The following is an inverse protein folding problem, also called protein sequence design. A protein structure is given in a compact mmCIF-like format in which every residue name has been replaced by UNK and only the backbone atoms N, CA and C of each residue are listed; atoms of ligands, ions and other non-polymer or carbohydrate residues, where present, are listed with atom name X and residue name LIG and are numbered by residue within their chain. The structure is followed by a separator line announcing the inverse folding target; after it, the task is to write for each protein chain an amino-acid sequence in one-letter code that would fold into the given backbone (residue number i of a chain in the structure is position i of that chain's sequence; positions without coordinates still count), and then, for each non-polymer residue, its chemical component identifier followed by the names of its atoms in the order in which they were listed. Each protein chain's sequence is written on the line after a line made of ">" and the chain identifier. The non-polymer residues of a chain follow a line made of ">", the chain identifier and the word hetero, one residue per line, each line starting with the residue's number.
data_IF_270090313557
#
_entry.id   IF_270090313557
#
_cell.length_a   1.000
_cell.length_b   1.000
_cell.length_c   1.000
_cell.angle_alpha   90.00
_cell.angle_beta   90.00
_cell.angle_gamma   90.00
#
_symmetry.space_group_name_H-M   'P 1'
#
loop_
_entity.id
_entity.type
_entity.pdbx_description
1 polymer ?
#
# COMPACT_ATOMS: atom_id res chain seq x y z
N UNK A 1 4.85 17.31 -8.51
CA UNK A 1 5.12 18.47 -7.55
C UNK A 1 6.40 18.08 -6.61
N UNK A 2 8.01 18.82 -7.25
CA UNK A 2 9.09 18.20 -6.23
C UNK A 2 9.59 19.23 -5.14
N UNK A 3 8.85 18.29 -4.17
CA UNK A 3 9.64 18.89 -2.84
C UNK A 3 11.85 18.86 -2.52
N UNK A 4 12.16 20.06 -3.34
CA UNK A 4 13.22 20.28 -3.08
C UNK A 4 13.85 20.97 -1.93
N UNK A 5 14.20 20.73 -1.00
CA UNK A 5 14.79 21.36 -0.08
C UNK A 5 16.07 22.17 0.16
N UNK A 6 16.69 22.63 -1.05
CA UNK A 6 17.94 23.15 -1.37
C UNK A 6 17.80 24.47 -0.43
N UNK A 7 18.83 24.70 0.85
CA UNK A 7 19.84 25.31 1.87
C UNK A 7 21.10 25.28 0.83
N UNK A 8 21.32 26.29 0.34
CA UNK A 8 22.24 26.83 -0.73
C UNK A 8 23.69 27.26 0.42
N UNK A 9 24.86 26.13 1.22
CA UNK A 9 25.56 26.07 0.63
C UNK A 9 26.65 25.21 0.35
N UNK A 10 27.48 25.69 -0.51
CA UNK A 10 28.73 24.61 -1.25
C UNK A 10 29.32 23.69 -0.64
N UNK A 11 29.19 23.55 0.51
CA UNK A 11 29.94 21.89 0.71
C UNK A 11 29.43 21.38 1.77
N UNK A 12 28.14 21.01 1.46
CA UNK A 12 27.33 20.72 2.80
C UNK A 12 26.94 19.05 2.50
N UNK A 13 27.55 17.76 3.17
CA UNK A 13 27.06 16.56 2.89
C UNK A 13 26.30 16.96 2.39
N UNK A 14 25.29 16.13 1.21
CA UNK A 14 23.48 15.91 1.33
C UNK A 14 22.81 14.80 1.03
N UNK A 15 21.98 14.24 1.37
CA UNK A 15 21.31 13.35 0.89
C UNK A 15 19.89 13.84 0.56
N UNK A 16 19.50 13.62 -1.07
CA UNK A 16 18.31 14.12 -1.99
C UNK A 16 17.21 12.87 -1.57
N UNK A 17 16.06 13.19 -1.42
CA UNK A 17 15.14 12.25 -1.41
C UNK A 17 14.10 13.42 -2.54
N UNK A 18 13.51 11.73 -3.70
CA UNK A 18 12.69 12.02 -4.53
C UNK A 18 11.59 11.46 -4.47
N UNK A 19 10.43 11.47 -4.36
CA UNK A 19 8.88 11.33 -4.32
C UNK A 19 8.24 11.39 -5.67
N UNK A 20 7.49 10.31 -5.41
CA UNK A 20 6.27 10.54 -6.80
C UNK A 20 4.92 10.23 -6.05
N UNK A 21 3.85 10.91 -6.22
CA UNK A 21 2.70 11.16 -5.53
C UNK A 21 1.52 10.32 -6.23
N UNK A 22 0.82 9.42 -5.07
CA UNK A 22 -0.63 8.38 -5.68
C UNK A 22 -1.80 9.22 -5.15
N UNK A 23 -3.47 8.42 -5.65
CA UNK A 23 -4.13 8.67 -4.48
C UNK A 23 -4.65 7.27 -4.48
N UNK A 24 -5.18 7.16 -2.95
CA UNK A 24 -5.76 6.27 -2.40
C UNK A 24 -7.52 6.41 -2.34
N UNK A 25 -8.56 5.67 -2.87
CA UNK A 25 -9.72 5.85 -2.81
C UNK A 25 -10.50 5.08 -1.60
N UNK A 26 -11.23 5.43 -0.80
CA UNK A 26 -12.41 4.58 0.10
C UNK A 26 -13.76 4.90 -0.42
N UNK A 27 -14.40 4.13 0.06
CA UNK A 27 -15.48 4.65 -0.06
C UNK A 27 -16.15 4.24 1.89
N UNK A 28 -16.72 5.56 2.02
CA UNK A 28 -17.14 5.32 3.42
C UNK A 28 -18.43 5.47 3.63
N UNK A 29 -19.02 4.99 4.31
CA UNK A 29 -20.72 4.80 4.27
C UNK A 29 -20.89 5.72 5.11
N UNK A 30 -21.82 6.71 4.94
CA UNK A 30 -21.93 8.18 5.01
C UNK A 30 -23.45 7.80 5.78
N UNK A 31 -24.17 7.15 5.67
CA UNK A 31 -25.66 7.21 5.95
C UNK A 31 -26.49 5.74 5.85
N UNK A 32 -26.79 5.35 6.50
CA UNK A 32 -28.26 3.85 6.59
C UNK A 32 -29.16 4.56 6.73
N UNK A 33 -30.54 4.26 5.90
CA UNK A 33 -31.44 4.31 6.14
C UNK A 33 -32.23 3.65 6.00
N UNK A 34 -33.27 3.17 7.10
CA UNK A 34 -34.37 1.84 6.65
C UNK A 34 -35.83 2.51 6.69
N UNK A 35 -36.41 2.23 5.58
CA UNK A 35 -37.94 2.59 4.95
C UNK A 35 -38.77 1.51 5.79
N UNK A 36 -39.97 1.36 6.40
CA UNK A 36 -41.07 0.58 6.43
C UNK A 36 -42.19 0.99 5.53
N UNK A 37 -42.84 0.26 5.29
CA UNK A 37 -44.37 0.39 4.81
C UNK A 37 -44.87 0.56 5.50
N UNK A 38 -46.02 1.61 6.39
CA UNK A 38 -46.56 1.87 7.22
C UNK A 38 -48.03 1.28 6.55
N UNK A 39 -48.73 -0.12 6.84
CA UNK A 39 -49.91 -0.39 6.09
C UNK A 39 -51.01 0.01 7.07
N UNK A 40 -52.65 -0.12 6.27
CA UNK A 40 -53.70 -0.03 7.26
C UNK A 40 -53.83 -0.87 8.02
N UNK A 41 -54.94 -0.49 8.71
CA UNK A 41 -55.26 -1.64 9.76
C UNK A 41 -54.99 -3.00 9.62
N UNK A 42 -55.59 -3.81 8.33
CA UNK A 42 -55.25 -4.92 7.99
C UNK A 42 -54.26 -5.76 7.84
N UNK A 43 -52.84 -5.04 7.34
CA UNK A 43 -51.54 -5.20 6.65
C UNK A 43 -50.48 -5.51 8.25
N UNK A 44 -50.78 -5.04 9.55
CA UNK A 44 -49.81 -4.98 10.34
C UNK A 44 -49.95 -6.69 10.96
N UNK A 45 -50.00 -7.59 10.32
CA UNK A 45 -50.00 -9.00 10.95
C UNK A 45 -49.16 -9.46 10.72
N UNK A 46 -47.58 -8.96 11.01
CA UNK A 46 -46.33 -9.97 10.40
C UNK A 46 -45.12 -8.68 10.66
N UNK A 47 -44.30 -9.51 10.56
CA UNK A 47 -43.01 -8.79 10.78
C UNK A 47 -42.23 -7.99 9.08
N UNK A 48 -42.91 -6.88 8.67
CA UNK A 48 -42.81 -6.32 7.82
C UNK A 48 -41.23 -6.08 7.40
N UNK A 49 -40.24 -6.60 6.40
CA UNK A 49 -39.25 -6.61 6.41
C UNK A 49 -38.83 -5.07 5.48
N UNK A 50 -38.34 -3.79 6.08
CA UNK A 50 -37.89 -2.49 5.71
C UNK A 50 -36.62 -2.99 4.67
N UNK A 51 -37.24 -1.75 3.54
CA UNK A 51 -36.10 -1.42 2.47
C UNK A 51 -35.03 -0.87 2.92
N UNK A 52 -33.92 -1.36 2.92
CA UNK A 52 -32.26 -0.87 3.65
C UNK A 52 -32.10 0.07 2.34
N UNK A 53 -31.57 1.43 2.72
CA UNK A 53 -30.92 2.55 1.76
C UNK A 53 -29.38 2.69 2.18
N UNK A 54 -28.38 2.71 1.74
CA UNK A 54 -27.16 3.07 2.00
C UNK A 54 -26.42 4.03 0.83
N UNK A 55 -26.39 5.07 2.08
CA UNK A 55 -25.13 6.15 1.06
C UNK A 55 -23.77 6.23 1.43
N UNK A 56 -23.15 6.27 0.37
CA UNK A 56 -21.37 5.98 0.44
C UNK A 56 -21.05 7.57 -0.12
N UNK A 57 -19.87 8.16 0.51
CA UNK A 57 -19.02 9.25 -0.17
C UNK A 57 -17.67 8.04 -0.17
N UNK A 58 -17.12 8.90 -1.48
CA UNK A 58 -15.91 8.54 -2.17
C UNK A 58 -15.09 9.64 -1.28
N UNK A 59 -13.95 9.02 -0.91
CA UNK A 59 -12.78 9.97 0.15
C UNK A 59 -11.75 9.81 -0.45
N UNK A 60 -11.06 10.93 -1.08
CA UNK A 60 -9.42 10.29 -1.87
C UNK A 60 -8.33 10.82 -0.65
N UNK A 61 -7.78 10.13 -0.63
CA UNK A 61 -6.61 9.86 -0.22
C UNK A 61 -5.14 10.37 -0.79
N UNK A 62 -4.66 12.07 -1.07
CA UNK A 62 -3.20 12.07 -1.56
C UNK A 62 -2.41 11.39 -0.46
N UNK A 63 -1.03 10.55 -1.39
CA UNK A 63 -0.14 9.80 -0.84
C UNK A 63 1.34 10.50 -2.02
N UNK A 64 2.52 10.13 -1.07
CA UNK A 64 4.11 10.40 -2.02
C UNK A 64 4.63 9.09 -1.29
N UNK A 65 5.13 8.38 -2.19
CA UNK A 65 6.10 7.16 -2.57
C UNK A 65 7.25 8.11 -2.66
N UNK A 66 8.17 7.08 -1.65
CA UNK A 66 9.63 7.82 -2.03
C UNK A 66 10.08 7.12 -3.93
N UNK A 67 10.76 7.30 -4.59
CA UNK A 67 11.62 7.44 -6.19
C UNK A 67 12.96 7.29 -5.85
N UNK A 68 13.68 8.04 -5.33
CA UNK A 68 15.18 7.73 -5.64
C UNK A 68 15.69 8.89 -4.52
N UNK A 69 16.70 8.13 -3.92
CA UNK A 69 17.70 9.00 -2.75
C UNK A 69 18.70 8.81 -3.80
N UNK A 70 19.46 10.16 -3.31
CA UNK A 70 21.08 10.43 -4.01
C UNK A 70 21.33 11.12 -3.12
N UNK A 71 23.19 10.83 -2.84
CA UNK A 71 24.21 11.48 -2.01
C UNK A 71 25.08 12.22 -2.60
N UNK A 72 25.85 13.46 -1.69
CA UNK A 72 26.56 13.78 -2.46
C UNK A 72 27.86 13.41 -2.95
N UNK A 73 28.39 12.17 -2.66
CA UNK A 73 29.26 11.55 -3.32
C UNK A 73 28.87 10.48 -5.02
N UNK A 74 27.75 10.95 -5.05
CA UNK A 74 27.49 10.46 -6.21
C UNK A 74 26.74 8.70 -6.37
N UNK A 75 26.16 8.46 -4.92
CA UNK A 75 25.70 7.00 -4.74
C UNK A 75 23.91 7.44 -5.03
N UNK A 76 23.70 6.63 -5.29
CA UNK A 76 22.17 6.41 -5.48
C UNK A 76 21.21 5.42 -5.15
N UNK A 77 20.11 5.21 -4.81
CA UNK A 77 19.46 4.61 -5.09
C UNK A 77 17.79 4.88 -5.44
N UNK A 78 17.50 3.98 -6.29
CA UNK A 78 16.50 4.18 -7.46
C UNK A 78 15.27 3.11 -7.30
N UNK A 79 14.41 3.41 -6.73
CA UNK A 79 13.02 2.32 -6.41
C UNK A 79 11.98 2.26 -7.83
N UNK A 80 12.07 0.95 -8.17
CA UNK A 80 11.75 0.94 -9.73
C UNK A 80 9.95 0.14 -9.79
N UNK A 81 9.08 1.28 -9.96
CA UNK A 81 7.55 0.53 -9.81
C UNK A 81 7.71 -0.66 -10.88
N UNK A 82 6.90 -1.18 -10.17
CA UNK A 82 6.22 -2.75 -10.62
C UNK A 82 4.57 -2.11 -11.39
N UNK A 83 3.90 -3.44 -11.74
CA UNK A 83 2.95 -3.84 -12.12
C UNK A 83 1.63 -2.59 -10.96
N UNK A 84 0.47 -2.33 -11.35
CA UNK A 84 -0.75 -1.35 -10.93
C UNK A 84 -1.33 -2.29 -9.21
N UNK A 85 -1.38 -2.01 -8.42
CA UNK A 85 -1.98 -2.92 -7.34
C UNK A 85 -3.24 -2.94 -7.27
N UNK A 86 -3.93 -4.30 -7.21
CA UNK A 86 -4.94 -4.34 -7.30
C UNK A 86 -6.02 -4.49 -6.08
N UNK A 87 -5.32 -4.77 -4.96
CA UNK A 87 -5.87 -4.96 -3.66
C UNK A 87 -6.38 -3.84 -3.10
N UNK A 88 -6.02 -2.64 -4.05
CA UNK A 88 -6.17 -1.06 -3.15
C UNK A 88 -7.12 -0.60 -4.48
N UNK A 89 -7.94 0.25 -4.34
CA UNK A 89 -8.29 1.22 -5.41
C UNK A 89 -7.54 2.81 -5.39
N UNK A 90 -7.40 3.16 -6.49
CA UNK A 90 -6.97 4.48 -6.62
C UNK A 90 -6.21 4.59 -7.80
N UNK A 91 -4.87 5.44 -8.00
CA UNK A 91 -4.36 5.91 -9.15
C UNK A 91 -2.79 6.21 -8.95
N UNK A 92 -1.73 5.55 -9.35
CA UNK A 92 -0.19 5.40 -9.43
C UNK A 92 -0.25 4.58 -8.15
N UNK A 93 -0.76 3.97 -7.81
CA UNK A 93 -0.43 2.53 -7.24
C UNK A 93 0.47 1.42 -7.63
N UNK A 94 1.68 1.28 -7.86
CA UNK A 94 1.98 0.41 -7.71
C UNK A 94 3.00 -0.86 -6.88
N UNK A 95 3.13 -1.84 -7.59
CA UNK A 95 3.87 -2.72 -6.22
C UNK A 95 5.37 -2.11 -6.76
N UNK A 96 6.57 -2.83 -5.08
CA UNK A 96 7.84 -2.10 -5.81
C UNK A 96 8.42 -3.29 -6.17
N UNK A 97 8.92 -2.92 -7.51
CA UNK A 97 9.49 -4.18 -8.56
C UNK A 97 11.11 -4.82 -8.55
N UNK A 98 11.53 -3.45 -8.19
CA UNK A 98 13.26 -3.29 -7.89
C UNK A 98 13.69 -1.92 -7.03
N UNK A 99 14.69 -2.41 -6.56
CA UNK A 99 15.95 -1.35 -6.54
C UNK A 99 17.34 -1.19 -6.82
N UNK A 100 17.61 -0.17 -7.61
CA UNK A 100 18.65 -0.02 -8.04
C UNK A 100 19.81 0.69 -7.58
N UNK A 101 20.57 0.12 -7.10
CA UNK A 101 22.20 1.14 -6.75
C UNK A 101 22.70 1.51 -7.65
N UNK A 102 23.17 2.60 -7.87
CA UNK A 102 24.74 3.33 -8.65
C UNK A 102 25.37 4.42 -7.53
N UNK A 103 26.64 3.93 -9.03
CA UNK A 103 27.57 5.40 -8.29
C UNK A 103 27.86 5.77 -9.34
N UNK A 104 27.82 7.27 -9.27
CA UNK A 104 28.29 7.67 -10.28
C UNK A 104 27.59 7.40 -12.22
N UNK A 105 26.33 6.94 -11.68
CA UNK A 105 25.62 6.59 -12.96
C UNK A 105 25.99 4.98 -13.09
N UNK A 106 26.45 4.41 -12.81
CA UNK A 106 27.22 2.90 -12.61
C UNK A 106 26.13 2.18 -12.05
N UNK A 107 25.46 0.84 -12.41
CA UNK A 107 24.59 -0.01 -11.68
C UNK A 107 25.91 -0.64 -11.15
N UNK A 108 25.85 -1.07 -9.46
CA UNK A 108 26.76 -1.76 -8.45
C UNK A 108 25.85 -2.82 -8.15
N UNK A 109 24.56 -2.89 -8.06
CA UNK A 109 23.90 -3.66 -7.22
C UNK A 109 22.15 -3.11 -7.79
N UNK A 110 21.67 -4.54 -7.80
CA UNK A 110 20.31 -4.43 -7.80
C UNK A 110 19.15 -5.50 -7.04
N UNK A 111 18.23 -5.45 -6.69
CA UNK A 111 17.20 -6.23 -5.70
C UNK A 111 15.94 -6.21 -6.53
N UNK A 112 15.58 -7.34 -6.77
CA UNK A 112 14.19 -7.86 -7.65
C UNK A 112 13.54 -8.05 -6.76
N UNK A 113 12.19 -7.49 -6.41
CA UNK A 113 11.30 -8.54 -5.45
C UNK A 113 10.26 -8.90 -6.10
N UNK A 114 9.90 -9.98 -5.58
CA UNK A 114 8.89 -10.95 -6.24
C UNK A 114 7.81 -11.00 -5.24
N UNK A 115 5.99 -10.22 -6.07
CA UNK A 115 5.04 -10.31 -5.54
C UNK A 115 4.17 -11.36 -6.11
N UNK A 116 3.07 -11.41 -5.07
CA UNK A 116 1.52 -11.88 -5.52
C UNK A 116 0.65 -11.50 -5.05
N UNK A 117 -0.84 -12.56 -4.81
CA UNK A 117 -2.04 -11.97 -4.32
C UNK A 117 -2.38 -13.21 -3.58
N UNK A 118 -2.18 -14.38 -3.48
CA UNK A 118 -2.25 -15.63 -2.97
C UNK A 118 -3.24 -15.41 -1.45
N UNK A 119 -2.95 -14.58 -0.81
CA UNK A 119 -3.65 -13.97 0.13
C UNK A 119 -4.49 -13.14 0.29
N UNK A 120 -4.90 -12.79 -1.01
CA UNK A 120 -5.86 -11.62 -1.36
C UNK A 120 -5.68 -10.10 -1.24
N UNK A 121 -4.18 -9.97 -1.08
CA UNK A 121 -3.10 -8.87 -0.56
C UNK A 121 -2.11 -9.15 -0.97
N UNK A 122 -1.62 -7.82 -1.29
CA UNK A 122 -0.33 -7.78 -2.01
C UNK A 122 0.77 -8.45 -1.16
N UNK A 123 1.43 -9.53 -1.25
CA UNK A 123 2.24 -9.96 -0.64
C UNK A 123 3.88 -10.07 -1.36
N UNK A 124 5.01 -10.36 -0.45
CA UNK A 124 6.13 -10.15 -0.80
C UNK A 124 6.76 -11.19 -1.06
N UNK A 125 6.89 -12.32 -2.11
CA UNK A 125 7.35 -13.60 -1.79
C UNK A 125 9.02 -13.78 -1.96
N UNK A 126 9.62 -12.76 -2.52
CA UNK A 126 10.95 -12.90 -2.62
C UNK A 126 11.77 -11.69 -2.71
N UNK A 127 13.16 -11.66 -2.07
CA UNK A 127 13.88 -10.41 -3.21
C UNK A 127 15.60 -11.49 -3.71
N UNK A 128 15.73 -10.71 -4.24
CA UNK A 128 16.87 -11.53 -5.43
C UNK A 128 17.85 -10.30 -5.47
N UNK A 129 19.25 -10.44 -4.91
CA UNK A 129 20.13 -9.32 -4.92
C UNK A 129 20.86 -9.74 -5.92
N UNK A 130 21.23 -8.71 -7.41
CA UNK A 130 21.46 -9.01 -8.83
C UNK A 130 23.48 -8.23 -8.35
N UNK A 131 24.42 -8.50 -8.72
CA UNK A 131 25.40 -7.96 -8.90
C UNK A 131 25.48 -7.20 -10.50
N UNK A 132 26.76 -6.20 -10.60
CA UNK A 132 26.41 -5.32 -12.10
C UNK A 132 26.67 -6.22 -13.24
N UNK A 133 27.08 -7.27 -13.05
CA UNK A 133 27.32 -8.51 -14.38
C UNK A 133 26.50 -8.91 -14.65
N UNK A 134 25.10 -9.81 -13.89
CA UNK A 134 23.63 -10.17 -13.76
C UNK A 134 24.55 -11.80 -14.09
N UNK A 135 25.35 -12.09 -13.71
CA UNK A 135 26.16 -13.21 -14.04
C UNK A 135 26.57 -14.63 -12.72
N UNK A 136 26.05 -13.58 -11.57
CA UNK A 136 26.53 -14.54 -10.49
C UNK A 136 24.80 -14.73 -10.05
N UNK A 137 24.42 -16.09 -9.54
CA UNK A 137 23.88 -16.43 -9.00
C UNK A 137 23.22 -16.05 -7.72
N UNK A 138 21.50 -14.91 -8.55
CA UNK A 138 21.41 -14.28 -6.98
C UNK A 138 21.27 -14.93 -6.09
N UNK A 139 21.73 -14.15 -5.09
CA UNK A 139 21.22 -14.69 -3.11
C UNK A 139 19.85 -14.50 -3.41
N UNK A 140 18.88 -15.28 -2.69
CA UNK A 140 17.45 -14.96 -3.05
C UNK A 140 16.82 -15.26 -1.36
N UNK A 141 16.67 -14.00 -1.24
CA UNK A 141 15.62 -14.53 0.06
C UNK A 141 14.03 -14.68 -0.46
N UNK A 142 13.29 -16.07 0.36
CA UNK A 142 11.89 -16.13 0.11
C UNK A 142 11.20 -16.22 1.31
N UNK A 143 9.85 -15.94 1.18
CA UNK A 143 8.90 -15.47 2.10
C UNK A 143 7.77 -15.90 1.73
N UNK A 144 7.04 -16.93 3.24
CA UNK A 144 6.24 -17.68 2.66
C UNK A 144 4.99 -17.38 3.75
N UNK A 145 3.40 -17.20 3.58
CA UNK A 145 2.89 -17.02 3.84
C UNK A 145 1.58 -18.24 3.95
N UNK A 146 1.01 -18.57 4.88
CA UNK A 146 -0.02 -19.92 5.57
C UNK A 146 -1.02 -20.04 5.24
N UNK A 147 -1.56 -18.53 5.13
CA UNK A 147 -3.24 -18.01 5.32
C UNK A 147 -3.52 -17.14 4.91
N UNK A 148 -4.94 -17.05 4.33
CA UNK A 148 -5.22 -15.27 3.73
C UNK A 148 -4.91 -14.64 5.09
N UNK A 149 -4.63 -13.43 4.79
CA UNK A 149 -4.40 -12.15 5.66
C UNK A 149 -5.55 -11.64 5.78
N UNK A 150 -5.85 -10.96 7.21
CA UNK A 150 -7.07 -10.55 7.77
C UNK A 150 -7.25 -9.55 7.06
N UNK A 151 -8.27 -8.59 6.65
CA UNK A 151 -8.78 -7.22 6.27
C UNK A 151 -8.09 -6.18 6.72
N UNK A 152 -7.61 -5.47 6.02
CA UNK A 152 -6.78 -4.56 6.47
C UNK A 152 -7.56 -3.43 7.79
N UNK A 153 -9.03 -3.31 7.88
CA UNK A 153 -9.47 -3.02 9.04
C UNK A 153 -10.17 -3.99 10.12
N UNK A 154 -9.33 -5.01 9.87
CA UNK A 154 -10.08 -5.75 10.94
C UNK A 154 -9.41 -5.53 11.99
N UNK A 155 -10.08 -5.81 13.46
CA UNK A 155 -9.88 -4.86 14.56
C UNK A 155 -8.91 -6.47 15.61
N UNK A 156 -8.63 -7.20 15.10
CA UNK A 156 -7.78 -8.34 15.56
C UNK A 156 -6.30 -8.44 15.12
N UNK A 157 -5.85 -7.12 14.39
CA UNK A 157 -4.53 -7.19 13.67
C UNK A 157 -3.42 -5.86 14.47
N UNK A 158 -2.36 -6.45 14.46
CA UNK A 158 -1.41 -5.62 14.59
C UNK A 158 -1.02 -4.71 13.63
N UNK A 159 -0.12 -3.92 13.88
CA UNK A 159 0.61 -2.83 12.90
C UNK A 159 1.19 -3.50 11.91
N UNK A 160 1.93 -4.85 12.10
CA UNK A 160 2.50 -5.90 10.88
C UNK A 160 1.44 -6.80 10.26
N UNK A 161 0.02 -6.63 10.29
CA UNK A 161 -0.41 -7.37 9.95
C UNK A 161 -0.93 -8.79 10.27
N UNK A 162 -0.27 -9.28 11.64
CA UNK A 162 -0.45 -10.28 11.85
C UNK A 162 -1.83 -10.64 13.33
N UNK A 163 -2.37 -11.40 14.05
CA UNK A 163 -3.65 -11.81 14.31
C UNK A 163 -2.88 -11.42 15.51
N UNK A 164 -3.47 -10.52 16.53
CA UNK A 164 -2.73 -10.23 17.68
C UNK A 164 -3.89 -11.12 18.89
N UNK A 165 -4.92 -11.52 18.67
CA UNK A 165 -5.81 -12.40 18.97
C UNK A 165 -6.36 -11.50 20.30
N UNK A 166 -6.34 -10.40 20.60
CA UNK A 166 -6.74 -9.58 21.27
C UNK A 166 -8.43 -9.56 21.37
N UNK A 167 -8.57 -10.13 21.98
CA UNK A 167 -10.15 -9.95 22.24
C UNK A 167 -10.75 -9.01 23.86
N UNK A 168 -11.21 -8.05 22.50
CA UNK A 168 -11.26 -6.12 23.35
C UNK A 168 -11.25 -5.21 22.45
N UNK A 169 -10.39 -5.12 21.34
CA UNK A 169 -10.01 -4.34 20.51
C UNK A 169 -11.12 -3.66 19.51
N UNK A 170 -11.70 -2.52 20.67
CA UNK A 170 -13.15 -2.20 19.79
C UNK A 170 -12.89 -1.07 18.97
N UNK A 171 -11.53 -0.19 18.88
CA UNK A 171 -11.74 1.26 18.03
C UNK A 171 -10.23 0.45 17.34
N UNK A 172 -10.71 1.08 15.65
CA UNK A 172 -9.41 1.36 14.52
C UNK A 172 -8.67 2.47 15.48
N UNK A 173 -7.40 2.26 15.39
CA UNK A 173 -7.03 3.50 15.30
C UNK A 173 -6.66 4.45 14.07
#
# INVERSE_FOLDING_TARGET
>A
MVFVRDRRQNNINYIRFSYETYTLSYQILNALSITYKVGGDSECAGTIAGEQSSGYHQLNVGGVRLSRIVTKDGHSAEFIPGNERTDITGTGLHALEGVHIRYNNTLTKSFSLIHDYSTNRLTLRSVSEHGNSGSTTPLVHKFDYYSELPPRTAKSIDHWGYANYASGNQSLV
#
